data_IF_689685868445
#
_entry.id   IF_689685868445
#
_cell.length_a   1.000
_cell.length_b   1.000
_cell.length_c   1.000
_cell.angle_alpha   90.00
_cell.angle_beta   90.00
_cell.angle_gamma   90.00
#
_symmetry.space_group_name_H-M   'P 1'
#
loop_
_entity.id
_entity.type
_entity.pdbx_description
1 polymer ?
#
# COMPACT_ATOMS: atom_id res chain seq x y z
N UNK A 1 -15.71 -38.02 49.53
CA UNK A 1 -16.51 -39.16 48.47
C UNK A 1 -16.12 -37.70 47.99
N UNK A 2 -15.93 -36.37 47.80
CA UNK A 2 -15.78 -35.09 47.23
C UNK A 2 -14.77 -35.20 45.93
N UNK A 3 -13.61 -35.16 46.98
CA UNK A 3 -12.29 -34.15 46.21
C UNK A 3 -11.94 -35.63 45.54
N UNK A 4 -12.25 -37.31 45.70
CA UNK A 4 -12.26 -38.18 44.63
C UNK A 4 -12.95 -38.33 43.48
N UNK A 5 -14.02 -37.43 42.76
CA UNK A 5 -14.71 -36.69 42.05
C UNK A 5 -13.82 -35.87 41.53
N UNK A 6 -13.61 -34.73 41.91
CA UNK A 6 -13.22 -33.77 41.77
C UNK A 6 -11.52 -34.02 41.00
N UNK A 7 -10.43 -35.12 41.60
CA UNK A 7 -9.63 -35.85 40.85
C UNK A 7 -10.20 -36.43 39.78
N UNK A 8 -11.34 -36.97 40.00
CA UNK A 8 -11.43 -37.92 38.09
C UNK A 8 -11.94 -36.70 37.40
N UNK A 9 -12.86 -35.72 37.66
CA UNK A 9 -13.31 -34.89 36.95
C UNK A 9 -11.85 -33.67 36.02
N UNK A 10 -10.92 -33.33 36.79
CA UNK A 10 -9.83 -32.97 37.02
C UNK A 10 -8.59 -33.89 35.86
N UNK A 11 -8.97 -35.44 35.16
CA UNK A 11 -8.12 -36.29 35.07
C UNK A 11 -8.91 -35.91 33.83
N UNK A 12 -10.34 -36.09 33.65
CA UNK A 12 -11.12 -36.29 32.32
C UNK A 12 -11.35 -34.83 31.44
N UNK A 13 -10.77 -33.74 31.84
CA UNK A 13 -10.33 -32.49 31.35
C UNK A 13 -9.37 -32.13 30.92
N UNK A 14 -8.34 -32.93 31.57
CA UNK A 14 -6.74 -32.78 31.48
C UNK A 14 -6.70 -33.87 29.72
N UNK A 15 -7.65 -34.70 29.69
CA UNK A 15 -7.52 -35.95 28.63
C UNK A 15 -8.44 -35.42 27.51
N UNK A 16 -9.37 -34.93 27.72
CA UNK A 16 -10.16 -34.34 26.91
C UNK A 16 -8.98 -33.22 26.09
N UNK A 17 -8.25 -32.16 26.78
CA UNK A 17 -7.61 -31.42 26.30
C UNK A 17 -6.37 -32.06 25.51
N UNK A 18 -5.52 -33.25 25.88
CA UNK A 18 -4.93 -33.95 25.35
C UNK A 18 -5.52 -34.60 24.24
N UNK A 19 -6.58 -34.79 23.84
CA UNK A 19 -7.17 -35.23 22.91
C UNK A 19 -7.40 -33.97 21.27
N UNK A 20 -7.32 -32.70 22.17
CA UNK A 20 -7.95 -31.64 21.37
C UNK A 20 -6.23 -31.64 20.94
N UNK A 21 -5.47 -31.32 21.02
CA UNK A 21 -4.17 -31.13 21.12
C UNK A 21 -3.74 -31.94 20.21
N UNK A 22 -3.63 -33.17 20.37
CA UNK A 22 -2.99 -34.49 19.08
C UNK A 22 -4.24 -34.30 17.81
N UNK A 23 -5.40 -33.90 18.24
CA UNK A 23 -6.04 -33.89 16.56
C UNK A 23 -6.05 -32.45 16.09
N UNK A 24 -5.36 -31.33 16.27
CA UNK A 24 -4.68 -30.21 15.76
C UNK A 24 -3.56 -30.56 15.10
N UNK A 25 -2.91 -31.32 16.34
CA UNK A 25 -1.05 -31.51 15.25
C UNK A 25 -1.33 -32.73 14.35
N UNK A 26 -2.54 -33.61 14.04
CA UNK A 26 -2.94 -34.52 12.95
C UNK A 26 -3.52 -33.39 11.91
N UNK A 27 -4.44 -32.47 12.16
CA UNK A 27 -4.57 -31.70 11.40
C UNK A 27 -3.57 -30.69 10.31
N UNK A 28 -2.42 -30.17 11.58
CA UNK A 28 -1.44 -29.48 10.57
C UNK A 28 -0.34 -30.26 10.47
N UNK A 29 -0.55 -31.30 10.58
CA UNK A 29 0.47 -32.16 9.69
C UNK A 29 0.26 -32.88 8.36
N UNK A 30 -0.99 -32.93 8.37
CA UNK A 30 -2.12 -33.41 7.40
C UNK A 30 -1.96 -32.20 6.29
N UNK A 31 -2.71 -30.82 6.57
CA UNK A 31 -1.77 -29.82 5.96
C UNK A 31 -0.74 -29.13 5.52
N UNK A 32 -0.05 -29.25 6.11
CA UNK A 32 1.84 -29.55 5.81
C UNK A 32 2.23 -30.79 4.61
N UNK A 33 1.59 -31.78 4.61
CA UNK A 33 1.57 -33.01 3.73
C UNK A 33 0.92 -32.80 2.51
N UNK A 34 -0.25 -32.48 2.56
CA UNK A 34 -1.01 -31.97 1.49
C UNK A 34 -0.16 -30.51 0.45
N UNK A 35 0.42 -29.87 1.31
CA UNK A 35 1.29 -28.73 0.83
C UNK A 35 2.16 -28.88 -0.10
N UNK A 36 3.18 -29.78 0.69
CA UNK A 36 4.21 -30.70 -0.14
C UNK A 36 3.98 -31.60 -1.12
N UNK A 37 2.90 -32.14 -1.39
CA UNK A 37 2.11 -33.00 -2.38
C UNK A 37 2.14 -32.18 -3.70
N UNK A 38 1.09 -30.95 -3.51
CA UNK A 38 0.85 -29.96 -3.83
C UNK A 38 2.37 -29.41 -4.77
N UNK A 39 3.53 -28.95 -4.01
CA UNK A 39 4.67 -28.35 -4.58
C UNK A 39 5.23 -29.59 -5.26
N UNK A 40 5.26 -30.45 -4.96
CA UNK A 40 5.82 -31.75 -5.69
C UNK A 40 5.15 -31.62 -7.05
N UNK A 41 3.78 -31.62 -7.90
CA UNK A 41 2.96 -31.30 -8.81
C UNK A 41 3.23 -30.44 -9.45
N UNK A 42 4.21 -29.29 -9.07
CA UNK A 42 4.83 -28.43 -9.84
C UNK A 42 5.98 -28.57 -10.19
N UNK A 43 6.47 -29.56 -10.28
CA UNK A 43 8.11 -30.26 -10.35
C UNK A 43 9.39 -29.33 -9.42
N UNK A 44 8.66 -28.67 -8.11
CA UNK A 44 9.29 -28.00 -7.50
C UNK A 44 9.12 -28.67 -6.29
N UNK A 45 10.63 -28.29 -5.94
CA UNK A 45 10.75 -29.59 -4.21
C UNK A 45 11.38 -28.54 -3.68
N UNK A 46 10.18 -28.19 -2.33
CA UNK A 46 10.09 -27.37 -1.76
C UNK A 46 11.46 -27.13 -0.60
N UNK A 47 12.02 -28.62 -0.42
CA UNK A 47 12.97 -28.25 0.81
C UNK A 47 14.14 -28.33 -0.15
N UNK A 48 14.62 -28.38 -1.49
CA UNK A 48 15.56 -27.98 -2.24
C UNK A 48 15.16 -26.68 -2.10
N UNK A 49 14.56 -25.87 -2.37
CA UNK A 49 14.18 -24.61 -2.77
C UNK A 49 14.67 -23.66 -1.70
N UNK A 50 14.00 -24.16 -0.45
CA UNK A 50 14.29 -23.49 0.82
C UNK A 50 15.96 -23.81 1.15
N UNK A 51 16.71 -24.42 0.55
CA UNK A 51 17.99 -24.66 1.12
C UNK A 51 18.94 -24.14 -0.21
N UNK A 52 18.56 -23.99 -1.66
CA UNK A 52 19.04 -23.27 -2.27
C UNK A 52 18.83 -21.88 -2.13
N UNK A 53 17.72 -21.20 -1.40
CA UNK A 53 17.46 -19.70 -1.11
C UNK A 53 17.87 -19.09 0.33
N UNK A 54 18.56 -20.12 0.96
CA UNK A 54 19.64 -19.85 2.56
C UNK A 54 21.13 -20.12 1.66
N UNK A 55 21.75 -20.51 0.79
CA UNK A 55 22.73 -20.71 0.67
C UNK A 55 23.45 -19.98 -0.42
N UNK A 56 22.26 -19.37 -1.51
CA UNK A 56 22.40 -17.66 -2.11
C UNK A 56 21.66 -17.07 -2.01
N UNK A 57 22.22 -16.29 -1.10
CA UNK A 57 21.86 -14.89 -0.36
C UNK A 57 21.47 -13.79 -1.45
N UNK A 58 21.11 -14.52 -2.69
CA UNK A 58 20.43 -13.50 -3.82
C UNK A 58 19.20 -14.47 -3.98
N UNK A 59 17.97 -13.80 -3.38
CA UNK A 59 16.95 -13.81 -3.99
C UNK A 59 16.98 -13.90 -5.36
N UNK A 60 17.16 -14.76 -6.65
CA UNK A 60 16.50 -14.50 -8.28
C UNK A 60 15.42 -13.76 -8.13
N UNK A 61 14.75 -12.96 -7.88
CA UNK A 61 13.68 -12.25 -7.86
C UNK A 61 13.18 -12.16 -8.92
N UNK A 62 11.58 -13.15 -8.87
CA UNK A 62 11.32 -13.99 -10.38
C UNK A 62 10.65 -13.06 -11.26
N UNK A 63 10.95 -11.68 -10.57
CA UNK A 63 9.94 -10.54 -11.03
C UNK A 63 11.06 -9.38 -11.23
N UNK A 64 11.36 -8.94 -12.82
CA UNK A 64 12.26 -7.91 -13.26
C UNK A 64 11.63 -6.63 -13.16
N UNK A 65 10.56 -6.77 -13.23
CA UNK A 65 9.80 -5.71 -12.97
C UNK A 65 8.89 -5.20 -12.05
N UNK A 66 8.69 -4.70 -11.34
CA UNK A 66 7.12 -3.89 -10.34
C UNK A 66 5.69 -4.15 -10.88
N UNK A 67 6.10 -4.08 -13.01
CA UNK A 67 4.63 -4.10 -13.43
C UNK A 67 4.26 -5.84 -13.31
N UNK A 68 5.70 -6.61 -13.61
CA UNK A 68 5.35 -8.10 -13.45
C UNK A 68 4.64 -8.47 -12.26
N UNK A 69 4.87 -7.82 -11.32
CA UNK A 69 4.34 -8.33 -9.93
C UNK A 69 2.82 -7.55 -9.86
N UNK A 70 2.39 -6.96 -10.61
CA UNK A 70 0.99 -6.38 -10.57
C UNK A 70 0.60 -6.84 -11.68
N UNK A 71 0.64 -7.20 -12.30
CA UNK A 71 0.31 -8.28 -13.76
C UNK A 71 -0.07 -9.73 -13.03
N UNK A 72 0.59 -9.93 -12.13
CA UNK A 72 0.38 -11.35 -11.62
C UNK A 72 -0.49 -11.48 -10.45
N UNK A 73 -0.23 -10.05 -9.46
CA UNK A 73 -1.51 -9.69 -8.41
C UNK A 73 -3.11 -9.52 -9.17
N UNK A 74 -3.02 -8.59 -10.15
CA UNK A 74 -4.38 -8.71 -10.79
C UNK A 74 -4.81 -10.42 -11.64
N UNK A 75 -4.01 -11.05 -12.12
CA UNK A 75 -4.47 -12.31 -12.60
C UNK A 75 -4.64 -13.28 -11.24
N UNK A 76 -4.41 -13.56 -10.23
CA UNK A 76 -4.53 -14.26 -9.14
C UNK A 76 -5.63 -13.34 -8.08
N UNK A 77 -5.86 -12.41 -8.61
CA UNK A 77 -7.31 -11.31 -7.59
C UNK A 77 -8.25 -12.58 -6.74
N UNK A 78 -8.34 -13.44 -7.45
CA UNK A 78 -9.87 -14.60 -6.96
C UNK A 78 -9.33 -15.35 -6.11
N UNK A 79 -8.08 -15.68 -6.13
CA UNK A 79 -7.81 -16.90 -5.22
C UNK A 79 -7.89 -15.96 -3.67
N UNK A 80 -6.84 -15.10 -4.20
CA UNK A 80 -6.39 -14.56 -2.38
C UNK A 80 -6.77 -12.60 -2.55
N UNK A 81 -7.98 -12.45 -2.64
CA UNK A 81 -8.77 -11.26 -2.51
C UNK A 81 -8.43 -10.31 -1.11
N UNK A 82 -7.43 -10.71 -0.29
CA UNK A 82 -6.72 -10.04 1.09
C UNK A 82 -5.26 -9.48 0.76
N UNK A 83 -4.42 -10.21 -0.07
CA UNK A 83 -3.52 -10.22 -0.52
C UNK A 83 -3.23 -9.21 -1.39
N UNK A 84 -4.49 -9.53 -2.02
CA UNK A 84 -4.32 -8.37 -3.23
C UNK A 84 -5.03 -6.91 -3.17
N UNK A 85 -5.87 -6.35 -2.04
CA UNK A 85 -5.99 -5.47 -1.30
C UNK A 85 -4.83 -4.78 -0.81
N UNK A 86 -3.66 -5.63 -0.02
CA UNK A 86 -3.03 -5.09 0.65
C UNK A 86 -2.00 -4.52 -0.46
N UNK A 87 -1.51 -4.96 -1.59
CA UNK A 87 -0.37 -5.15 -2.45
C UNK A 87 -1.26 -3.79 -3.18
N UNK A 88 -2.16 -3.50 -3.44
CA UNK A 88 -2.85 -2.32 -4.09
C UNK A 88 -2.49 -1.76 -3.15
N UNK A 89 -2.55 -1.55 -1.80
CA UNK A 89 -2.58 -0.42 -0.84
C UNK A 89 -1.17 0.16 -0.97
N UNK A 90 0.01 -0.99 -0.93
CA UNK A 90 1.39 -0.74 -1.21
C UNK A 90 1.55 -0.02 -2.20
N UNK A 91 1.15 -0.01 -3.50
CA UNK A 91 1.67 0.09 -4.30
C UNK A 91 0.73 1.62 -5.18
N UNK A 92 -0.19 1.75 -4.65
CA UNK A 92 -1.16 3.50 -4.35
C UNK A 92 -0.58 3.99 -3.04
N UNK A 93 0.30 3.56 -2.20
CA UNK A 93 0.92 4.34 -1.20
C UNK A 93 2.06 5.17 -2.05
N UNK A 94 1.90 6.62 -1.83
CA UNK A 94 3.11 7.08 -2.32
C UNK A 94 4.99 6.66 -2.06
N UNK A 95 5.03 5.66 -2.97
CA UNK A 95 6.38 5.04 -2.61
C UNK A 95 7.58 6.01 -2.31
N UNK A 96 6.91 7.04 -3.44
CA UNK A 96 8.10 8.48 -4.17
C UNK A 96 7.53 9.69 -3.26
N UNK A 97 7.86 10.44 -2.13
CA UNK A 97 7.81 11.65 -1.46
C UNK A 97 8.27 12.58 -2.76
N UNK A 98 8.92 12.10 -3.81
CA UNK A 98 9.14 13.33 -4.74
C UNK A 98 8.15 14.08 -5.79
N UNK A 99 6.87 13.91 -5.65
CA UNK A 99 5.94 14.32 -6.20
C UNK A 99 5.46 15.69 -5.68
N UNK A 100 5.89 15.40 -4.20
CA UNK A 100 4.83 16.32 -3.18
C UNK A 100 6.43 17.20 -2.74
N UNK A 101 7.86 16.72 -2.75
CA UNK A 101 8.85 17.51 -2.67
C UNK A 101 9.15 18.61 -4.14
N UNK A 102 8.89 18.46 -5.08
CA UNK A 102 8.61 19.37 -6.07
C UNK A 102 7.48 20.47 -5.93
N UNK A 103 6.04 20.06 -5.18
CA UNK A 103 5.14 20.76 -5.15
C UNK A 103 5.53 22.11 -3.71
N UNK A 104 6.19 21.54 -3.02
CA UNK A 104 7.03 21.80 -1.80
C UNK A 104 7.96 23.25 -2.38
N UNK A 105 9.24 22.54 -2.84
CA UNK A 105 10.06 23.53 -3.37
C UNK A 105 9.61 24.15 -4.32
N UNK A 106 8.14 24.09 -5.21
CA UNK A 106 7.68 25.71 -6.08
C UNK A 106 7.08 26.34 -4.91
N UNK A 107 6.34 25.37 -3.99
CA UNK A 107 5.97 26.53 -2.27
C UNK A 107 6.66 27.52 -2.45
N UNK A 108 8.24 27.05 -1.87
CA UNK A 108 9.24 27.77 -0.98
C UNK A 108 9.35 28.74 -2.08
N UNK A 109 9.63 28.91 -3.27
CA UNK A 109 9.44 29.96 -3.95
C UNK A 109 8.86 30.75 -4.22
N UNK A 110 7.48 30.32 -4.16
CA UNK A 110 6.25 31.17 -4.21
C UNK A 110 5.97 31.72 -2.86
N UNK A 111 6.04 31.37 -2.02
CA UNK A 111 6.30 31.55 -0.79
C UNK A 111 7.34 32.39 -0.02
N UNK A 112 7.79 33.56 -0.85
CA UNK A 112 9.35 33.88 0.01
C UNK A 112 8.98 34.68 1.07
N UNK A 113 10.75 35.17 1.48
CA UNK A 113 10.23 36.28 2.99
C UNK A 113 9.62 36.88 2.68
N UNK A 114 9.66 37.87 1.97
CA UNK A 114 8.81 38.97 1.50
C UNK A 114 7.26 38.87 1.16
N UNK A 115 7.10 37.54 0.95
CA UNK A 115 5.33 37.85 0.47
C UNK A 115 4.67 36.72 2.02
N UNK A 116 5.35 37.02 3.00
CA UNK A 116 5.09 35.81 4.19
C UNK A 116 3.37 36.43 4.40
N UNK A 117 3.02 37.60 4.21
CA UNK A 117 1.65 37.70 4.33
C UNK A 117 -0.14 37.77 3.30
N UNK A 118 0.38 37.01 2.42
CA UNK A 118 -0.34 36.10 1.45
C UNK A 118 -1.75 35.63 1.96
N UNK A 119 -2.74 35.76 1.67
CA UNK A 119 -4.08 34.86 1.99
C UNK A 119 -3.38 32.95 1.33
N UNK A 120 -3.90 32.16 1.98
CA UNK A 120 -3.69 30.70 1.57
C UNK A 120 -4.62 30.44 0.45
N UNK A 121 -5.73 31.17 -0.11
CA UNK A 121 -6.27 30.72 -1.46
C UNK A 121 -5.42 30.99 -2.38
N UNK A 122 -4.84 32.10 -2.22
CA UNK A 122 -4.11 32.90 -3.36
C UNK A 122 -3.06 31.66 -3.62
N UNK A 123 -2.40 31.52 -2.30
CA UNK A 123 -1.17 30.53 -2.44
C UNK A 123 -1.25 29.25 -2.98
N UNK A 124 -2.72 28.67 -2.77
CA UNK A 124 -3.15 27.51 -3.63
C UNK A 124 -2.90 27.54 -5.06
N UNK A 125 -3.74 28.51 -5.20
CA UNK A 125 -4.24 29.27 -6.78
C UNK A 125 -2.66 29.03 -7.46
N UNK A 126 -1.92 29.84 -6.67
CA UNK A 126 -0.48 29.85 -7.84
C UNK A 126 0.12 28.69 -7.64
N UNK A 127 0.26 27.69 -6.29
CA UNK A 127 0.63 26.50 -6.79
C UNK A 127 0.41 25.63 -7.68
N UNK A 128 -0.91 25.37 -7.65
CA UNK A 128 -2.04 24.72 -8.70
C UNK A 128 -1.17 25.29 -10.27
N UNK A 129 -1.21 26.49 -10.61
CA UNK A 129 -0.27 27.31 -11.75
C UNK A 129 0.89 27.03 -11.90
N UNK A 130 1.59 26.73 -10.38
CA UNK A 130 3.22 26.31 -11.02
C UNK A 130 3.43 24.86 -10.99
N UNK A 131 2.27 24.01 -10.48
CA UNK A 131 2.75 22.57 -10.47
C UNK A 131 2.28 22.28 -11.94
N UNK A 132 1.14 22.68 -12.50
CA UNK A 132 0.83 22.60 -14.11
C UNK A 132 1.57 23.57 -14.77
N UNK A 133 2.71 24.09 -14.80
CA UNK A 133 3.55 25.29 -15.65
C UNK A 133 3.60 24.84 -17.08
N UNK A 134 3.38 23.46 -17.65
CA UNK A 134 3.16 22.92 -18.90
C UNK A 134 1.93 23.50 -19.75
N UNK A 135 0.65 23.40 -18.53
CA UNK A 135 -0.26 23.75 -19.05
C UNK A 135 -0.80 25.39 -19.64
N UNK A 136 -0.56 26.11 -18.32
CA UNK A 136 -0.10 27.19 -18.10
C UNK A 136 0.51 28.14 -18.63
N UNK A 137 2.01 27.90 -19.32
CA UNK A 137 2.76 28.35 -20.69
C UNK A 137 1.89 28.16 -21.94
N UNK A 138 0.38 27.40 -22.33
CA UNK A 138 -0.28 27.29 -23.22
C UNK A 138 -1.58 28.24 -22.97
N UNK A 139 -1.78 28.74 -21.79
CA UNK A 139 -2.87 30.17 -21.42
C UNK A 139 -2.76 31.03 -22.43
N UNK A 140 -3.64 31.44 -23.24
CA UNK A 140 -3.79 33.04 -24.11
C UNK A 140 -3.80 34.11 -22.59
N UNK A 141 -3.08 34.65 -22.86
CA UNK A 141 -3.03 35.85 -21.52
C UNK A 141 -4.01 37.02 -22.06
N UNK A 142 -3.45 37.27 -23.71
CA UNK A 142 -4.68 38.18 -24.01
C UNK A 142 -6.46 37.94 -24.04
N UNK A 143 -6.29 36.58 -24.00
CA UNK A 143 -8.03 36.08 -23.98
C UNK A 143 -8.46 36.01 -22.22
N UNK A 144 -7.35 35.66 -21.70
CA UNK A 144 -7.70 35.86 -20.34
C UNK A 144 -7.82 37.15 -19.54
N UNK A 145 -7.55 38.38 -20.01
CA UNK A 145 -7.17 39.84 -19.83
C UNK A 145 -8.64 39.73 -20.64
N UNK A 146 -9.23 39.81 -21.53
CA UNK A 146 -10.51 40.55 -22.20
C UNK A 146 -11.39 39.99 -21.23
N UNK A 147 -11.20 38.06 -20.74
CA UNK A 147 -12.17 37.85 -20.07
C UNK A 147 -12.59 38.66 -18.66
N UNK A 148 -11.37 38.80 -18.08
CA UNK A 148 -11.26 40.15 -16.89
C UNK A 148 -11.87 41.37 -17.14
N UNK A 149 -11.40 41.72 -17.88
CA UNK A 149 -11.49 43.29 -18.41
C UNK A 149 -13.20 43.30 -18.86
N UNK A 150 -14.07 42.28 -19.13
CA UNK A 150 -16.04 41.96 -19.52
C UNK A 150 -16.02 41.62 -17.97
N UNK A 151 -15.44 41.61 -16.67
CA UNK A 151 -16.65 41.38 -15.76
C UNK A 151 -16.68 42.87 -14.71
N UNK A 152 -17.99 43.12 -14.49
CA UNK A 152 -18.58 44.28 -14.20
C UNK A 152 -17.82 44.18 -12.90
N UNK A 153 -17.82 43.22 -12.04
CA UNK A 153 -16.87 43.50 -10.63
C UNK A 153 -15.65 42.84 -10.91
N UNK A 154 -15.01 44.04 -10.50
CA UNK A 154 -13.18 43.97 -10.84
C UNK A 154 -12.70 44.27 -9.60
N UNK A 155 -13.44 45.12 -8.52
CA UNK A 155 -12.80 45.05 -7.25
C UNK A 155 -13.11 43.69 -5.91
N UNK A 156 -11.24 43.64 -5.90
CA UNK A 156 -11.44 42.80 -4.84
C UNK A 156 -12.15 43.06 -3.45
N UNK A 157 -12.80 42.09 -3.09
CA UNK A 157 -13.71 42.36 -1.71
C UNK A 157 -12.81 42.07 -0.87
N UNK A 158 -12.14 43.54 -0.21
CA UNK A 158 -11.53 43.56 0.65
C UNK A 158 -11.33 43.19 2.20
N UNK A 159 -12.06 42.13 2.77
CA UNK A 159 -12.52 41.78 4.12
C UNK A 159 -10.95 42.40 4.70
N UNK A 160 -11.06 43.85 5.47
CA UNK A 160 -10.29 43.97 6.47
C UNK A 160 -10.61 43.20 8.41
#
# INVERSE_FOLDING_TARGET
MRGRSDALMAIEETVASLETIRRNELEMNNQVKASVEFAKSFDQDPEEDFRRKRIVGRSQDPFKSVHDVCNLAYEHKSIFPSIFKVLKLLFTAPVSVAKDERTFSKMTIIKNFLRSTMSDERLEDLIVLAAEKDLTDKVDLDEALKVWASKKNRKLKTKF
#
